data_IF_115950338811
#
_entry.id   IF_115950338811
#
_cell.length_a   1.000
_cell.length_b   1.000
_cell.length_c   1.000
_cell.angle_alpha   90.00
_cell.angle_beta   90.00
_cell.angle_gamma   90.00
#
_symmetry.space_group_name_H-M   'P 1'
#
loop_
_entity.id
_entity.type
_entity.pdbx_description
1 polymer ?
#
# COMPACT_ATOMS: atom_id res chain seq x y z
N UNK A 1 -31.29 -3.85 6.16
CA UNK A 1 -30.53 -3.18 6.99
C UNK A 1 -29.25 -3.38 6.82
N UNK A 2 -28.01 -2.61 7.06
CA UNK A 2 -27.38 -1.68 6.28
C UNK A 2 -26.08 -2.87 6.24
N UNK A 3 -25.31 -3.27 5.36
CA UNK A 3 -24.15 -4.23 5.17
C UNK A 3 -22.89 -2.87 5.37
N UNK A 4 -22.95 -2.59 6.70
CA UNK A 4 -21.75 -1.79 7.16
C UNK A 4 -20.83 -3.01 7.31
N UNK A 5 -20.16 -3.07 6.31
CA UNK A 5 -18.79 -4.23 5.78
C UNK A 5 -17.72 -2.83 5.69
N UNK A 6 -16.90 -2.20 6.66
CA UNK A 6 -15.79 -1.35 5.86
C UNK A 6 -15.16 -1.61 4.80
N UNK A 7 -16.16 -0.91 3.68
CA UNK A 7 -15.60 -0.97 2.44
C UNK A 7 -14.20 -0.40 1.72
N UNK A 8 -13.01 -1.23 3.14
CA UNK A 8 -11.78 -0.66 2.50
C UNK A 8 -11.27 -1.43 1.03
N UNK A 9 -11.31 -0.32 0.73
CA UNK A 9 -10.81 0.39 -1.56
C UNK A 9 -9.31 0.27 -1.00
N UNK A 10 -8.76 -0.89 -1.80
CA UNK A 10 -6.90 -0.65 -1.71
C UNK A 10 -6.97 -0.61 -3.26
N UNK A 11 -6.00 0.03 -3.51
CA UNK A 11 -4.99 0.46 -5.08
C UNK A 11 -3.98 0.32 -4.84
N UNK A 12 -3.29 -0.74 -5.69
CA UNK A 12 -1.94 -0.70 -6.14
C UNK A 12 -1.16 -0.35 -7.16
N UNK A 13 -0.19 0.47 -7.10
CA UNK A 13 0.79 1.54 -7.77
C UNK A 13 2.32 1.13 -7.61
N UNK A 14 3.11 1.26 -8.76
CA UNK A 14 4.18 0.81 -8.59
C UNK A 14 4.93 2.50 -8.40
N UNK A 15 6.13 2.85 -7.92
CA UNK A 15 6.66 4.00 -7.81
C UNK A 15 7.76 3.62 -9.27
N UNK A 16 8.32 3.00 -9.95
CA UNK A 16 8.99 2.58 -11.07
C UNK A 16 8.76 3.16 -12.13
N UNK A 17 9.56 3.91 -13.06
CA UNK A 17 8.67 3.81 -14.39
C UNK A 17 8.60 2.36 -15.06
N UNK A 18 8.72 1.78 -14.82
CA UNK A 18 8.71 0.26 -15.58
C UNK A 18 7.44 -0.37 -14.96
N UNK A 19 6.99 0.39 -14.34
CA UNK A 19 6.05 -0.17 -13.59
C UNK A 19 4.03 -0.37 -14.41
N UNK A 20 3.53 -1.14 -14.23
CA UNK A 20 2.63 -1.31 -15.18
C UNK A 20 1.77 -0.50 -14.89
N UNK A 21 0.88 0.08 -13.51
CA UNK A 21 0.49 0.93 -12.79
C UNK A 21 1.47 2.10 -12.11
N UNK A 22 1.34 2.85 -12.93
CA UNK A 22 2.77 3.90 -12.29
C UNK A 22 1.74 4.92 -11.29
N UNK A 23 2.22 5.11 -9.75
CA UNK A 23 1.67 5.86 -9.01
C UNK A 23 1.63 7.41 -9.20
N UNK A 24 0.63 7.97 -8.95
CA UNK A 24 0.38 9.29 -9.45
C UNK A 24 0.11 10.36 -8.44
N UNK A 25 -0.21 11.56 -8.58
CA UNK A 25 -0.75 12.41 -7.14
C UNK A 25 -2.33 11.76 -6.68
N UNK A 26 -3.05 11.44 -7.74
CA UNK A 26 -4.36 11.61 -7.38
C UNK A 26 -4.25 10.08 -6.42
N UNK A 27 -3.85 8.86 -6.52
CA UNK A 27 -3.91 8.17 -5.65
C UNK A 27 -2.87 8.30 -4.53
N UNK A 28 -2.23 9.00 -3.95
CA UNK A 28 -1.59 9.25 -2.87
C UNK A 28 -2.65 10.31 -2.39
N UNK A 29 -3.26 11.64 -2.65
CA UNK A 29 -4.10 12.10 -2.37
C UNK A 29 -5.78 11.71 -1.77
N UNK A 30 -5.77 9.98 -2.75
CA UNK A 30 -7.03 9.48 -2.51
C UNK A 30 -6.43 8.45 -1.08
N UNK A 31 -5.57 8.29 -1.05
CA UNK A 31 -5.05 7.11 0.01
C UNK A 31 -5.43 7.45 1.52
N UNK A 32 -5.60 7.29 2.43
CA UNK A 32 -5.67 7.97 3.75
C UNK A 32 -4.69 7.02 4.21
N UNK A 33 -4.08 5.71 4.12
CA UNK A 33 -2.76 5.04 3.76
C UNK A 33 -2.22 4.98 2.91
N UNK A 34 -0.84 4.58 3.51
CA UNK A 34 0.24 4.39 2.46
C UNK A 34 0.84 3.55 2.96
N UNK A 35 0.97 1.66 1.99
CA UNK A 35 1.76 0.57 2.42
C UNK A 35 2.58 0.68 1.52
N UNK A 36 4.13 0.53 2.12
CA UNK A 36 4.97 0.56 1.46
C UNK A 36 5.48 -0.76 1.75
N UNK A 37 6.43 -1.63 0.75
CA UNK A 37 6.76 -2.91 0.84
C UNK A 37 8.57 -2.52 1.60
N UNK A 38 9.31 -1.76 0.99
CA UNK A 38 10.36 -1.13 1.57
C UNK A 38 10.26 0.20 1.91
N UNK A 39 11.52 0.66 2.47
CA UNK A 39 11.71 2.49 3.07
C UNK A 39 12.24 3.19 2.21
N UNK A 40 13.06 2.52 0.68
CA UNK A 40 13.26 3.04 -0.37
C UNK A 40 11.77 3.47 -1.15
N UNK A 41 10.85 2.43 -1.33
CA UNK A 41 9.46 2.99 -1.80
C UNK A 41 9.03 4.59 -1.66
N UNK A 42 8.75 4.49 -0.21
CA UNK A 42 8.25 5.63 0.52
C UNK A 42 9.29 6.93 0.15
N UNK A 43 10.65 6.88 0.34
CA UNK A 43 11.96 8.00 0.10
C UNK A 43 11.35 8.43 -1.52
N UNK A 44 11.17 7.24 -2.79
CA UNK A 44 11.07 7.59 -4.34
C UNK A 44 9.79 8.11 -4.29
N UNK A 45 8.95 8.04 -3.20
CA UNK A 45 7.35 8.32 -2.58
C UNK A 45 7.49 9.45 -2.25
N UNK A 46 8.25 10.44 -1.19
CA UNK A 46 8.67 11.53 -0.97
C UNK A 46 9.63 12.75 -1.85
N UNK A 47 10.24 12.10 -2.13
CA UNK A 47 11.18 12.45 -3.45
C UNK A 47 10.27 13.19 -4.75
N UNK A 48 9.19 12.14 -5.59
CA UNK A 48 8.43 12.45 -6.25
C UNK A 48 7.31 13.29 -5.97
N UNK A 49 6.74 13.16 -4.58
CA UNK A 49 5.09 13.88 -4.35
C UNK A 49 5.20 14.59 -2.89
N UNK A 50 6.43 15.28 -2.54
CA UNK A 50 6.40 15.36 -1.44
C UNK A 50 5.13 16.17 -0.66
N UNK A 51 4.59 17.06 -1.71
CA UNK A 51 2.95 17.61 -1.06
C UNK A 51 1.92 16.52 -0.17
N UNK A 52 1.96 16.06 -1.72
CA UNK A 52 0.87 15.06 -1.35
C UNK A 52 0.88 14.18 -0.07
N UNK A 53 2.33 13.67 0.13
CA UNK A 53 2.53 13.03 1.21
C UNK A 53 2.93 13.81 2.41
N UNK A 54 2.53 15.38 2.29
CA UNK A 54 2.49 15.81 3.22
C UNK A 54 1.79 15.83 4.29
N UNK A 55 1.66 15.30 5.59
CA UNK A 55 0.64 14.98 6.22
C UNK A 55 -0.13 13.29 6.36
N UNK A 56 0.03 12.69 5.37
CA UNK A 56 -0.35 11.28 4.94
C UNK A 56 0.82 10.17 6.13
N UNK A 57 -0.29 9.03 6.15
CA UNK A 57 0.73 8.12 7.03
C UNK A 57 1.29 7.14 5.81
N UNK A 58 2.44 6.84 6.24
CA UNK A 58 3.23 5.85 5.48
C UNK A 58 3.42 4.82 6.11
N UNK A 59 2.86 3.50 6.25
CA UNK A 59 3.43 2.41 6.96
C UNK A 59 4.38 1.35 6.22
N UNK A 60 5.88 1.01 6.74
CA UNK A 60 6.63 0.39 5.76
C UNK A 60 6.14 -1.53 6.26
N UNK A 61 6.03 -2.20 5.52
CA UNK A 61 5.74 -3.57 5.95
C UNK A 61 7.16 -4.06 5.97
N UNK A 62 7.88 -3.54 5.51
CA UNK A 62 9.44 -4.21 5.34
C UNK A 62 9.29 -6.28 5.00
N UNK A 63 8.31 -5.99 3.83
CA UNK A 63 8.65 -6.61 3.15
C UNK A 63 9.99 -6.47 2.10
N UNK A 64 10.80 -7.42 1.98
CA UNK A 64 11.61 -7.20 0.54
C UNK A 64 10.87 -7.39 -0.44
N UNK A 65 11.47 -6.97 -1.55
CA UNK A 65 11.46 -6.46 -3.21
C UNK A 65 12.06 -8.28 -3.62
N UNK A 66 11.72 -9.15 -2.93
CA UNK A 66 12.39 -10.64 -3.90
C UNK A 66 11.80 -11.76 -3.92
N UNK A 67 9.90 -10.95 -3.95
CA UNK A 67 8.72 -11.77 -4.49
C UNK A 67 8.55 -12.13 -5.59
N UNK A 68 8.19 -13.21 -6.53
CA UNK A 68 7.87 -13.11 -7.85
C UNK A 68 6.69 -12.57 -7.94
N UNK A 69 6.17 -12.15 -9.29
CA UNK A 69 4.62 -11.69 -9.54
C UNK A 69 4.02 -12.78 -8.89
N UNK A 70 2.84 -12.72 -8.26
CA UNK A 70 1.45 -13.54 -7.40
C UNK A 70 2.43 -14.89 -6.27
N UNK A 71 3.31 -14.64 -6.00
CA UNK A 71 3.78 -15.51 -4.80
C UNK A 71 3.29 -15.33 -3.76
N UNK A 72 2.69 -16.85 -3.66
CA UNK A 72 2.07 -17.13 -2.67
C UNK A 72 2.53 -16.64 -1.01
N UNK A 73 3.55 -16.36 -1.16
CA UNK A 73 4.45 -15.73 -0.01
C UNK A 73 4.34 -14.69 0.70
N UNK A 74 4.27 -13.97 -0.71
CA UNK A 74 4.51 -12.45 -0.87
C UNK A 74 1.94 -12.28 -0.16
N UNK A 75 2.06 -13.08 -0.68
CA UNK A 75 0.25 -12.50 0.01
C UNK A 75 0.16 -13.01 1.55
N UNK A 76 0.62 -13.98 1.83
CA UNK A 76 0.81 -14.16 3.31
C UNK A 76 1.26 -13.16 4.26
N UNK A 77 2.42 -12.79 3.79
CA UNK A 77 3.11 -11.77 4.51
C UNK A 77 2.28 -10.28 4.21
N UNK A 78 1.82 -10.24 3.16
CA UNK A 78 0.93 -9.10 2.75
C UNK A 78 0.07 -9.01 4.26
N UNK A 79 -0.74 -9.99 4.45
CA UNK A 79 -1.90 -10.58 5.17
C UNK A 79 -1.69 -10.30 6.17
N UNK A 80 -0.51 -10.74 6.67
CA UNK A 80 0.00 -11.00 8.24
C UNK A 80 0.20 -9.40 8.53
N UNK A 81 0.66 -8.84 7.52
CA UNK A 81 1.31 -7.45 8.18
C UNK A 81 0.11 -6.31 8.16
N UNK A 82 -1.12 -6.45 6.92
CA UNK A 82 -2.43 -5.53 7.24
C UNK A 82 -2.76 -5.94 8.69
N UNK A 83 -3.10 -7.21 8.70
CA UNK A 83 -3.75 -7.36 10.02
C UNK A 83 -3.45 -6.54 11.33
N UNK A 84 -2.50 -6.64 11.58
CA UNK A 84 -1.31 -5.79 12.55
C UNK A 84 -2.07 -4.34 12.24
N UNK A 85 -1.99 -4.02 11.19
CA UNK A 85 -2.58 -1.98 11.04
C UNK A 85 -3.76 -1.86 10.55
N UNK A 86 -4.63 -2.91 10.13
CA UNK A 86 -6.06 -2.75 9.78
C UNK A 86 -6.67 -3.23 11.14
N UNK A 87 -6.59 -4.06 12.22
CA UNK A 87 -7.23 -4.67 12.98
C UNK A 87 -7.67 -6.03 12.34
N UNK A 88 -8.99 -6.60 13.08
CA UNK A 88 -8.99 -7.90 12.63
C UNK A 88 -10.44 -8.04 11.42
N UNK A 89 -10.60 -6.67 10.90
CA UNK A 89 -12.06 -6.99 10.47
C UNK A 89 -11.66 -6.19 9.07
N UNK A 90 -10.70 -6.50 8.44
CA UNK A 90 -10.11 -6.60 7.37
C UNK A 90 -10.43 -8.23 6.39
N UNK A 91 -11.63 -8.46 5.58
CA UNK A 91 -11.79 -8.99 4.74
C UNK A 91 -10.94 -8.83 3.15
N UNK A 92 -9.42 -8.87 2.95
CA UNK A 92 -9.58 -9.05 2.00
C UNK A 92 -9.67 -9.32 0.88
N UNK A 93 -10.03 -9.04 -0.21
CA UNK A 93 -11.26 -9.98 -1.05
C UNK A 93 -9.84 -11.02 -2.15
#
# INVERSE_FOLDING_TARGET
>A
MPDSTPTCQARSAGTEPGARVRVTAGHLGWAEVLFVMERHHADILRQKFPQELAGKRIINLRIPDKFHFMDHILQDLLRERLREHLGEDVDVP
#
